data_IF_674788840940
#
_entry.id   IF_674788840940
#
_cell.length_a   1.000
_cell.length_b   1.000
_cell.length_c   1.000
_cell.angle_alpha   90.00
_cell.angle_beta   90.00
_cell.angle_gamma   90.00
#
_symmetry.space_group_name_H-M   'P 1'
#
loop_
_entity.id
_entity.type
_entity.pdbx_description
1 polymer ?
#
# COMPACT_ATOMS: atom_id res chain seq x y z
N UNK A 1 21.80 -10.67 -21.64
CA UNK A 1 20.59 -11.09 -20.96
C UNK A 1 19.21 -10.72 -21.11
N UNK A 2 18.19 -11.46 -21.55
CA UNK A 2 17.45 -10.67 -22.50
C UNK A 2 16.54 -9.76 -21.27
N UNK A 3 15.89 -8.49 -21.34
CA UNK A 3 15.52 -8.08 -20.68
C UNK A 3 14.23 -8.38 -20.52
N UNK A 4 13.63 -9.07 -20.88
CA UNK A 4 12.14 -10.01 -21.22
C UNK A 4 12.31 -10.87 -20.01
N UNK A 5 13.07 -11.70 -19.70
CA UNK A 5 14.01 -12.70 -18.93
C UNK A 5 13.64 -11.73 -17.10
N UNK A 6 14.18 -10.83 -17.38
CA UNK A 6 14.02 -9.91 -16.04
C UNK A 6 12.56 -9.18 -15.47
N UNK A 7 12.17 -8.94 -16.68
CA UNK A 7 10.80 -8.31 -16.51
C UNK A 7 9.81 -9.84 -15.98
N UNK A 8 9.95 -10.48 -16.13
CA UNK A 8 9.29 -12.12 -15.97
C UNK A 8 9.48 -12.78 -14.73
N UNK A 9 10.64 -12.28 -14.12
CA UNK A 9 11.47 -12.32 -13.17
C UNK A 9 10.47 -11.38 -12.24
N UNK A 10 10.65 -10.28 -12.31
CA UNK A 10 10.29 -9.43 -11.42
C UNK A 10 8.44 -9.91 -11.17
N UNK A 11 8.05 -10.04 -12.20
CA UNK A 11 6.54 -10.34 -12.45
C UNK A 11 6.39 -11.42 -11.55
N UNK A 12 7.02 -12.88 -11.68
CA UNK A 12 6.70 -13.80 -10.83
C UNK A 12 7.28 -13.27 -9.26
N UNK A 13 7.88 -12.60 -9.07
CA UNK A 13 8.29 -12.28 -7.82
C UNK A 13 6.56 -11.28 -6.84
N UNK A 14 6.53 -10.86 -7.80
CA UNK A 14 5.09 -9.54 -7.54
C UNK A 14 3.83 -10.95 -6.87
N UNK A 15 4.06 -11.43 -7.96
CA UNK A 15 3.17 -12.41 -7.84
C UNK A 15 2.76 -13.34 -6.40
N UNK A 16 4.45 -14.01 -6.48
CA UNK A 16 4.10 -14.96 -5.14
C UNK A 16 4.37 -13.70 -3.74
N UNK A 17 4.59 -12.44 -4.14
CA UNK A 17 4.15 -11.42 -2.77
C UNK A 17 2.71 -11.73 -2.49
N UNK A 18 2.24 -11.31 -3.38
CA UNK A 18 0.62 -10.87 -3.32
C UNK A 18 0.04 -12.57 -3.03
N UNK A 19 0.19 -13.76 -3.79
CA UNK A 19 -0.13 -15.14 -3.20
C UNK A 19 0.02 -15.38 -1.27
N UNK A 20 1.02 -14.50 -0.99
CA UNK A 20 0.80 -14.39 0.48
C UNK A 20 0.21 -13.64 1.46
N UNK A 21 -0.78 -13.42 1.36
CA UNK A 21 -1.50 -12.51 1.32
C UNK A 21 -2.62 -13.41 2.09
N UNK A 22 -2.13 -14.28 3.43
CA UNK A 22 -2.56 -14.87 4.24
C UNK A 22 -2.94 -14.45 5.52
N UNK A 23 -4.23 -14.96 5.52
CA UNK A 23 -5.11 -14.95 7.07
C UNK A 23 -4.33 -15.19 8.58
N UNK A 24 -2.97 -14.62 8.70
CA UNK A 24 -2.52 -14.06 9.78
C UNK A 24 -2.14 -12.63 9.75
N UNK A 25 -3.12 -12.09 10.66
CA UNK A 25 -2.78 -10.86 11.48
C UNK A 25 -1.31 -10.35 11.47
N UNK A 26 -0.92 -9.42 10.74
CA UNK A 26 0.30 -8.79 10.76
C UNK A 26 1.02 -7.70 11.51
N UNK A 27 1.55 -7.50 12.03
CA UNK A 27 1.79 -6.19 12.97
C UNK A 27 2.29 -4.82 11.98
N UNK A 28 2.27 -4.08 12.88
CA UNK A 28 2.09 -2.66 11.34
C UNK A 28 3.51 -2.71 11.19
N UNK A 29 4.40 -3.23 12.32
CA UNK A 29 5.70 -3.48 11.25
C UNK A 29 6.23 -4.32 10.31
N UNK A 30 5.36 -5.24 10.20
CA UNK A 30 5.59 -6.15 8.73
C UNK A 30 4.72 -5.00 7.89
N UNK A 31 3.37 -4.54 8.09
CA UNK A 31 2.60 -4.37 6.83
C UNK A 31 3.25 -3.02 6.29
N UNK A 32 4.08 -2.45 6.73
CA UNK A 32 5.12 -1.16 6.21
C UNK A 32 6.84 -1.75 5.77
N UNK A 33 7.03 -2.93 6.18
CA UNK A 33 8.25 -3.74 5.66
C UNK A 33 7.49 -4.28 4.37
N UNK A 34 6.15 -4.75 4.41
CA UNK A 34 5.70 -5.43 3.34
C UNK A 34 5.63 -3.75 1.76
N UNK A 35 5.40 -2.76 2.50
CA UNK A 35 4.84 -1.43 1.33
C UNK A 35 6.49 -1.12 0.96
N UNK A 36 7.58 -1.31 2.02
CA UNK A 36 8.75 -0.63 1.52
C UNK A 36 9.64 -1.98 0.26
N UNK A 37 9.00 -3.38 0.87
CA UNK A 37 8.84 -4.54 -0.34
C UNK A 37 8.20 -4.12 -2.04
N UNK A 38 7.09 -3.84 -1.70
CA UNK A 38 6.20 -3.75 -2.69
C UNK A 38 7.13 -2.47 -3.43
N UNK A 39 7.47 -1.19 -2.80
CA UNK A 39 7.87 -0.42 -3.60
C UNK A 39 9.34 -0.65 -4.60
N UNK A 40 9.71 -1.55 -3.83
CA UNK A 40 11.03 -1.65 -4.20
C UNK A 40 10.73 -2.39 -5.58
N UNK A 41 9.99 -3.41 -5.82
CA UNK A 41 9.91 -4.28 -6.52
C UNK A 41 8.66 -3.53 -7.61
N UNK A 42 7.91 -2.48 -7.49
CA UNK A 42 6.95 -1.89 -8.69
C UNK A 42 8.45 -1.04 -9.19
N UNK A 43 9.64 -0.70 -8.66
CA UNK A 43 10.73 0.17 -9.10
C UNK A 43 11.59 -0.23 -9.74
N UNK A 44 11.77 -1.66 -9.69
CA UNK A 44 12.62 -2.73 -10.79
C UNK A 44 11.67 -3.43 -11.35
N UNK A 45 10.25 -3.44 -11.30
CA UNK A 45 9.35 -3.60 -12.60
C UNK A 45 9.22 -2.35 -13.92
N UNK A 46 9.19 -0.64 -13.33
CA UNK A 46 8.97 0.07 -13.84
C UNK A 46 10.83 0.67 -14.94
N UNK A 47 11.48 0.07 -14.15
CA UNK A 47 13.21 0.50 -14.71
C UNK A 47 13.53 -0.85 -16.12
N UNK A 48 12.35 -2.08 -15.77
CA UNK A 48 12.43 -2.91 -16.37
C UNK A 48 11.38 -3.18 -17.95
N UNK A 49 10.67 -2.05 -17.67
CA UNK A 49 9.73 -2.66 -18.99
C UNK A 49 10.04 -1.72 -19.82
N UNK A 50 9.97 -2.09 -21.45
CA UNK A 50 10.15 -0.74 -22.05
C UNK A 50 9.09 -0.27 -22.95
N UNK A 51 9.13 0.33 -23.31
CA UNK A 51 7.86 1.14 -24.02
C UNK A 51 6.84 0.57 -24.96
N UNK A 52 7.24 -0.44 -25.80
CA UNK A 52 6.77 -1.75 -26.50
C UNK A 52 6.03 -2.44 -25.36
N UNK A 53 6.59 -3.14 -24.63
CA UNK A 53 6.06 -3.64 -23.33
C UNK A 53 4.97 -3.28 -22.99
N UNK A 54 5.04 -2.04 -22.19
CA UNK A 54 3.87 -1.47 -21.90
C UNK A 54 2.94 -1.20 -22.60
N UNK A 55 3.12 -1.22 -24.18
CA UNK A 55 1.59 -0.69 -24.73
C UNK A 55 0.67 -2.18 -25.22
N UNK A 56 2.00 -3.49 -24.87
CA UNK A 56 1.28 -4.37 -25.02
C UNK A 56 0.72 -5.06 -23.50
N UNK A 57 1.01 -4.84 -22.68
CA UNK A 57 0.45 -4.62 -20.92
C UNK A 57 -1.10 -4.85 -21.06
N UNK A 58 -1.73 -5.39 -20.48
CA UNK A 58 -3.17 -5.53 -19.83
C UNK A 58 -3.57 -4.49 -19.40
N UNK A 59 -4.31 -3.34 -18.84
CA UNK A 59 -4.99 -2.96 -17.61
C UNK A 59 -6.23 -4.39 -17.03
N UNK A 60 -5.82 -4.62 -16.10
CA UNK A 60 -6.68 -5.44 -14.90
C UNK A 60 -7.65 -4.28 -13.90
N UNK A 61 -8.86 -4.61 -13.55
CA UNK A 61 -9.76 -4.51 -12.80
C UNK A 61 -9.88 -5.62 -12.24
N UNK A 62 -9.48 -5.04 -10.64
CA UNK A 62 -9.82 -5.96 -9.10
C UNK A 62 -10.87 -6.05 -8.39
N UNK A 63 -11.76 -6.65 -8.04
CA UNK A 63 -12.98 -6.43 -7.48
C UNK A 63 -12.53 -6.56 -5.87
N UNK A 64 -12.39 -6.36 -4.52
CA UNK A 64 -11.75 -6.37 -3.36
C UNK A 64 -13.09 -6.08 -2.60
N UNK A 65 -13.53 -7.48 -1.86
CA UNK A 65 -14.62 -7.49 -0.93
C UNK A 65 -14.14 -7.25 -0.06
N UNK A 66 -13.52 -6.02 0.97
CA UNK A 66 -13.47 -5.83 2.32
C UNK A 66 -14.51 -4.85 3.52
N UNK A 67 -15.45 -5.84 3.82
CA UNK A 67 -16.45 -5.59 4.49
C UNK A 67 -15.76 -5.36 6.39
N UNK A 68 -17.02 -5.07 6.93
CA UNK A 68 -16.26 -4.92 8.34
C UNK A 68 -16.84 -3.57 8.88
N UNK A 69 -15.76 -3.92 10.28
CA UNK A 69 -15.84 -2.28 10.93
C UNK A 69 -14.59 -1.89 10.47
N UNK A 70 -13.20 -2.07 9.67
CA UNK A 70 -12.36 -1.71 9.51
C UNK A 70 -12.47 -0.42 8.43
N UNK A 71 -13.48 -1.06 7.51
CA UNK A 71 -13.81 -0.57 5.75
C UNK A 71 -13.98 0.75 5.71
N UNK A 72 -14.19 1.82 6.84
CA UNK A 72 -14.19 3.22 7.02
C UNK A 72 -12.75 3.61 6.78
N UNK A 73 -11.75 3.21 7.98
CA UNK A 73 -10.42 3.31 8.03
C UNK A 73 -9.64 3.18 6.54
N UNK A 74 -9.97 1.90 5.99
CA UNK A 74 -9.36 1.78 5.04
C UNK A 74 -9.76 2.18 3.81
N UNK A 75 -10.94 2.55 3.96
CA UNK A 75 -11.31 3.77 2.67
C UNK A 75 -10.61 4.88 2.73
N UNK A 76 -10.35 5.45 3.79
CA UNK A 76 -9.57 6.84 4.19
C UNK A 76 -8.25 6.45 3.51
N UNK A 77 -7.87 5.44 3.88
CA UNK A 77 -6.21 5.45 3.44
C UNK A 77 -6.11 4.84 2.40
N UNK A 78 -7.20 4.44 1.03
CA UNK A 78 -7.09 3.74 -0.01
C UNK A 78 -6.60 4.95 -0.74
N UNK A 79 -6.92 6.26 -1.25
CA UNK A 79 -6.06 7.20 -1.84
C UNK A 79 -4.67 6.93 -1.72
N UNK A 80 -4.22 6.87 -0.83
CA UNK A 80 -2.77 6.90 -0.39
C UNK A 80 -2.31 5.55 -1.19
N UNK A 81 -2.79 4.92 -0.94
CA UNK A 81 -2.43 3.38 -1.36
C UNK A 81 -2.42 3.35 -2.93
N UNK A 82 -3.22 4.08 -3.70
CA UNK A 82 -3.60 4.18 -4.88
C UNK A 82 -2.34 4.69 -5.33
N UNK A 83 -1.92 5.98 -4.73
CA UNK A 83 -0.82 6.99 -5.22
C UNK A 83 0.29 6.10 -5.20
N UNK A 84 0.70 5.12 -4.05
CA UNK A 84 1.84 4.77 -3.65
C UNK A 84 1.86 3.37 -4.39
N UNK A 85 1.02 2.87 -5.21
CA UNK A 85 1.15 1.57 -6.03
C UNK A 85 0.69 1.90 -7.76
N UNK A 86 0.78 3.02 -8.03
CA UNK A 86 0.19 3.90 -9.10
C UNK A 86 -0.94 3.04 -10.04
N UNK A 87 -1.83 3.05 -8.99
CA UNK A 87 -3.21 2.43 -9.86
C UNK A 87 -4.20 3.80 -9.59
N UNK A 88 -5.17 3.30 -10.12
CA UNK A 88 -6.56 4.14 -10.19
C UNK A 88 -7.49 3.13 -9.29
N UNK A 89 -8.76 3.57 -8.81
CA UNK A 89 -9.86 2.71 -8.33
C UNK A 89 -10.25 3.54 -7.63
N UNK A 90 -11.98 2.62 -7.23
CA UNK A 90 -13.05 3.34 -6.46
C UNK A 90 -13.44 2.44 -5.29
N UNK A 91 -14.41 2.76 -5.03
CA UNK A 91 -15.47 1.87 -3.71
C UNK A 91 -16.75 1.76 -4.68
N UNK A 92 -16.91 0.85 -4.85
CA UNK A 92 -18.32 0.38 -5.86
C UNK A 92 -19.10 -0.27 -4.24
N UNK A 93 -20.40 0.29 -4.56
CA UNK A 93 -21.61 0.26 -3.38
C UNK A 93 -20.98 0.12 -1.91
N UNK A 94 -21.29 -0.69 -1.13
CA UNK A 94 -20.83 -0.36 0.68
C UNK A 94 -19.55 -0.59 0.99
N UNK A 95 -19.31 -2.25 0.02
CA UNK A 95 -18.47 -3.21 0.74
C UNK A 95 -16.73 -3.62 -0.31
N UNK A 96 -17.27 -3.09 -1.67
CA UNK A 96 -15.80 -3.21 -2.19
C UNK A 96 -14.77 -2.18 -2.88
N UNK A 97 -13.55 -2.69 -2.69
CA UNK A 97 -12.51 -1.99 -3.20
C UNK A 97 -12.05 -2.75 -4.92
N UNK A 98 -12.65 -1.11 -5.83
CA UNK A 98 -12.04 -1.69 -6.88
C UNK A 98 -10.79 -1.25 -7.47
N UNK A 99 -9.59 -1.97 -8.08
CA UNK A 99 -8.58 -1.69 -8.30
C UNK A 99 -8.56 -1.67 -9.71
N UNK A 100 -7.81 -0.52 -10.55
CA UNK A 100 -7.93 -0.47 -11.86
C UNK A 100 -6.06 -0.10 -12.26
N UNK A 101 -5.92 -1.22 -12.90
CA UNK A 101 -4.18 -0.29 -12.95
C UNK A 101 -3.12 -1.89 -14.06
N UNK A 102 -1.71 -1.61 -14.18
CA UNK A 102 -0.96 -2.72 -14.99
C UNK A 102 -0.62 -3.91 -13.56
N UNK A 103 -1.15 -5.09 -14.24
CA UNK A 103 -1.37 -6.12 -13.56
C UNK A 103 -0.26 -6.12 -12.42
N UNK A 104 1.11 -5.81 -12.15
CA UNK A 104 1.77 -5.94 -11.48
C UNK A 104 1.50 -4.80 -10.16
N UNK A 105 1.25 -3.43 -10.64
CA UNK A 105 0.68 -2.60 -9.64
C UNK A 105 -0.52 -2.47 -8.66
N UNK A 106 -1.82 -3.61 -9.51
CA UNK A 106 -3.09 -3.95 -9.17
C UNK A 106 -2.48 -5.41 -7.82
N UNK A 107 -1.87 -6.36 -8.20
CA UNK A 107 -1.55 -7.14 -7.41
C UNK A 107 -0.86 -6.76 -6.31
N UNK A 108 0.28 -5.84 -6.39
CA UNK A 108 0.79 -5.18 -5.07
C UNK A 108 -0.05 -3.86 -4.51
N UNK A 109 -1.17 -3.66 -4.92
CA UNK A 109 -2.02 -2.51 -4.18
C UNK A 109 -2.93 -3.98 -3.80
N UNK A 110 -3.43 -4.51 -3.92
CA UNK A 110 -4.34 -6.26 -3.86
C UNK A 110 -3.69 -6.03 -2.45
N UNK A 111 -2.11 -6.86 -2.27
CA UNK A 111 -1.32 -6.97 -1.60
C UNK A 111 -1.05 -6.51 -0.28
N UNK A 112 -1.21 -5.20 -1.02
CA UNK A 112 -0.37 -3.80 0.82
C UNK A 112 -1.81 -3.47 1.42
N UNK A 113 -3.04 -3.65 0.55
CA UNK A 113 -4.69 -3.58 1.49
C UNK A 113 -4.44 -4.63 2.33
N UNK A 114 -4.53 -5.62 2.25
CA UNK A 114 -4.85 -6.97 3.13
C UNK A 114 -3.73 -6.85 4.20
N UNK A 115 -2.82 -6.71 4.10
CA UNK A 115 -1.74 -6.76 5.13
C UNK A 115 -1.85 -5.08 5.80
N UNK A 116 -2.18 -4.43 5.10
CA UNK A 116 -2.25 -3.13 6.01
C UNK A 116 -4.37 -3.54 7.16
N UNK A 117 -5.04 -3.88 6.27
CA UNK A 117 -5.79 -4.52 7.02
C UNK A 117 -5.87 -5.36 8.37
N UNK A 118 -4.99 -6.57 7.76
CA UNK A 118 -3.95 -7.52 8.81
C UNK A 118 -3.52 -6.16 10.19
N UNK A 119 -2.89 -5.83 9.66
CA UNK A 119 -2.21 -5.05 11.02
C UNK A 119 -3.06 -4.20 11.78
N UNK A 120 -3.83 -3.14 10.93
CA UNK A 120 -5.51 -2.54 11.98
C UNK A 120 -6.06 -3.24 12.84
N UNK A 121 -6.51 -4.69 12.14
CA UNK A 121 -7.29 -5.69 12.80
C UNK A 121 -5.95 -5.87 14.26
N UNK A 122 -5.20 -6.51 14.21
CA UNK A 122 -3.86 -6.86 14.84
C UNK A 122 -3.67 -5.76 16.35
N UNK A 123 -3.37 -4.58 15.59
CA UNK A 123 -3.62 -3.16 16.82
C UNK A 123 -4.72 -2.85 16.93
N UNK A 124 -5.65 -2.94 16.47
CA UNK A 124 -7.24 -2.73 17.68
C UNK A 124 -7.30 -3.91 18.38
N UNK A 125 -7.00 -5.66 18.63
CA UNK A 125 -7.03 -5.77 19.54
C UNK A 125 -6.10 -5.85 20.41
N UNK A 126 -4.54 -5.30 20.22
CA UNK A 126 -4.12 -4.86 21.34
C UNK A 126 -4.74 -3.88 21.93
N UNK A 127 -4.93 -2.60 21.72
CA UNK A 127 -5.30 -1.53 22.12
C UNK A 127 -6.75 -1.98 22.75
N UNK A 128 -7.92 -2.89 22.26
CA UNK A 128 -8.45 -3.23 23.33
C UNK A 128 -8.57 -3.99 24.43
N UNK A 129 -7.06 -4.82 24.68
CA UNK A 129 -6.82 -4.94 25.82
C UNK A 129 -5.89 -3.92 26.49
N UNK A 130 -5.87 -2.87 26.17
CA UNK A 130 -5.06 -1.49 26.86
C UNK A 130 -5.97 -0.99 28.23
N UNK A 131 -5.17 -0.90 29.20
CA UNK A 131 -6.02 -0.07 30.05
C UNK A 131 -6.86 1.64 29.52
N UNK A 132 -5.94 2.10 28.79
CA UNK A 132 -6.64 3.49 28.06
C UNK A 132 -8.06 3.49 27.74
N UNK A 133 -7.88 1.37 26.88
CA UNK A 133 -9.27 1.23 25.94
C UNK A 133 -10.46 1.13 27.15
N UNK A 134 -9.94 -0.02 28.46
CA UNK A 134 -10.69 -0.29 29.50
C UNK A 134 -11.69 1.33 30.13
N UNK A 135 -10.45 2.22 30.61
CA UNK A 135 -11.32 3.73 30.63
C UNK A 135 -12.39 4.18 30.17
N UNK A 136 -11.98 4.08 28.80
CA UNK A 136 -13.56 4.73 27.68
C UNK A 136 -14.41 3.51 27.26
N UNK A 137 -14.38 2.01 27.86
CA UNK A 137 -15.10 0.81 27.49
C UNK A 137 -16.33 1.89 27.07
N UNK A 138 -17.36 2.32 28.17
CA UNK A 138 -18.92 2.93 27.69
C UNK A 138 -18.82 3.49 26.28
N UNK A 139 -18.13 3.96 25.83
CA UNK A 139 -18.12 4.67 24.87
C UNK A 139 -17.15 3.94 23.58
N UNK A 140 -17.76 2.72 23.72
CA UNK A 140 -16.45 1.79 22.65
C UNK A 140 -16.58 1.68 21.55
N UNK A 141 -18.09 1.95 20.62
CA UNK A 141 -18.01 2.34 19.00
C UNK A 141 -17.03 3.46 18.77
N UNK A 142 -17.50 4.76 19.21
CA UNK A 142 -16.67 6.37 19.33
C UNK A 142 -15.33 5.94 19.48
N UNK A 143 -14.70 5.24 20.30
CA UNK A 143 -13.54 5.06 20.79
C UNK A 143 -12.92 4.25 19.67
N UNK A 144 -13.40 2.68 19.36
CA UNK A 144 -12.34 2.41 18.28
C UNK A 144 -12.68 2.97 16.85
N UNK A 145 -13.56 3.68 16.23
CA UNK A 145 -13.52 4.24 15.47
C UNK A 145 -12.64 5.43 14.90
N UNK A 146 -12.69 6.22 16.37
CA UNK A 146 -11.68 7.57 16.66
C UNK A 146 -9.90 6.30 16.00
N UNK A 147 -9.61 5.37 17.32
CA UNK A 147 -8.57 4.63 17.24
C UNK A 147 -8.47 4.33 15.15
N UNK A 148 -9.40 3.80 14.47
CA UNK A 148 -9.13 3.52 12.96
C UNK A 148 -8.80 4.34 12.14
N UNK A 149 -9.03 5.53 12.33
CA UNK A 149 -8.77 7.00 11.94
C UNK A 149 -7.64 7.12 12.00
N UNK A 150 -7.27 7.20 13.40
CA UNK A 150 -5.84 7.95 13.82
C UNK A 150 -4.68 6.92 13.40
N UNK A 151 -4.86 5.44 13.05
CA UNK A 151 -4.14 4.40 12.41
C UNK A 151 -4.20 4.92 11.06
N UNK A 152 -5.39 4.60 10.13
CA UNK A 152 -5.24 5.02 8.63
C UNK A 152 -4.92 6.19 8.79
N UNK A 153 -4.87 7.46 9.11
CA UNK A 153 -3.99 8.49 8.96
C UNK A 153 -2.59 8.91 8.80
N UNK A 154 -2.08 8.40 9.84
CA UNK A 154 -0.74 8.05 9.95
C UNK A 154 0.22 7.06 9.05
N UNK A 155 -0.62 5.96 8.73
CA UNK A 155 -0.33 4.82 7.12
C UNK A 155 -0.67 6.11 6.06
N UNK A 156 -1.40 6.75 5.90
CA UNK A 156 -1.64 7.16 4.35
C UNK A 156 -0.43 8.76 4.30
N UNK A 157 -0.31 9.10 5.63
CA UNK A 157 1.01 10.40 5.24
C UNK A 157 2.15 9.47 5.08
N UNK A 158 2.50 8.15 5.65
CA UNK A 158 3.68 7.33 5.64
C UNK A 158 3.63 6.72 3.84
N UNK A 159 2.45 6.20 3.40
CA UNK A 159 2.79 5.94 2.16
C UNK A 159 2.89 7.13 1.13
N UNK A 160 2.11 8.57 1.25
CA UNK A 160 2.46 9.56 0.42
C UNK A 160 3.93 9.67 0.68
N UNK A 161 4.22 9.95 1.97
CA UNK A 161 6.12 10.24 1.99
C UNK A 161 6.94 9.52 1.35
N UNK A 162 6.35 8.20 1.45
CA UNK A 162 6.92 6.94 0.97
C UNK A 162 7.35 7.26 -1.18
N UNK A 163 5.88 7.34 -1.36
CA UNK A 163 5.67 7.66 -2.52
C UNK A 163 6.68 8.98 -3.56
N UNK A 164 6.48 9.94 -2.44
CA UNK A 164 7.38 11.15 -2.92
C UNK A 164 8.81 10.63 -2.75
N UNK A 165 9.34 10.01 -1.98
CA UNK A 165 10.49 9.60 -1.83
C UNK A 165 11.14 9.10 -3.44
N UNK A 166 9.74 7.80 -3.83
CA UNK A 166 10.21 7.03 -4.89
C UNK A 166 10.46 7.99 -6.64
N UNK A 167 9.65 8.71 -6.00
CA UNK A 167 9.18 9.98 -7.17
C UNK A 167 10.20 10.92 -7.60
N UNK A 168 11.01 11.27 -6.40
CA UNK A 168 12.21 12.27 -6.39
C UNK A 168 13.12 11.57 -6.92
N UNK A 169 13.49 10.28 -6.26
CA UNK A 169 14.34 9.29 -6.41
C UNK A 169 14.33 8.96 -7.79
N UNK A 170 13.50 8.38 -8.57
CA UNK A 170 13.17 8.17 -10.19
C UNK A 170 13.66 9.64 -11.19
N UNK A 171 13.46 10.43 -10.64
CA UNK A 171 13.06 11.98 -11.42
C UNK A 171 15.03 12.01 -11.31
N UNK A 172 15.42 11.88 -9.94
CA UNK A 172 16.89 12.39 -10.11
C UNK A 172 17.75 11.06 -10.81
N UNK A 173 16.66 9.75 -11.09
CA UNK A 173 17.48 8.86 -11.97
C UNK A 173 17.75 10.01 -13.59
N UNK A 174 16.46 9.96 -13.92
CA UNK A 174 16.41 10.03 -15.32
C UNK A 174 16.82 11.60 -15.69
N UNK A 175 16.99 12.66 -14.66
CA UNK A 175 18.24 13.66 -14.90
C UNK A 175 19.45 13.24 -15.12
N UNK A 176 19.79 12.13 -14.25
CA UNK A 176 21.72 11.38 -14.60
C UNK A 176 21.82 10.68 -15.83
N UNK A 177 20.37 9.91 -16.74
CA UNK A 177 20.45 9.46 -17.40
C UNK A 177 20.17 9.91 -18.88
N UNK A 178 19.72 10.84 -19.11
CA UNK A 178 19.12 11.82 -19.92
C UNK A 178 18.55 10.69 -21.33
N UNK A 179 17.25 11.12 -21.01
CA UNK A 179 15.83 10.97 -22.33
C UNK A 179 14.80 9.67 -22.18
N UNK A 180 14.99 8.42 -21.80
CA UNK A 180 14.58 7.61 -22.41
C UNK A 180 13.21 7.08 -21.05
N UNK A 181 13.50 7.87 -19.85
CA UNK A 181 12.30 7.66 -18.63
C UNK A 181 10.96 8.31 -18.74
N UNK A 182 11.00 9.57 -19.37
CA UNK A 182 10.44 10.46 -19.45
C UNK A 182 8.97 9.35 -20.05
N UNK A 183 9.34 9.32 -21.48
CA UNK A 183 8.24 9.06 -22.08
C UNK A 183 7.64 8.39 -21.53
N UNK A 184 8.10 6.71 -20.57
CA UNK A 184 7.90 6.01 -20.41
C UNK A 184 6.46 5.95 -19.29
N UNK A 185 6.82 6.82 -18.29
CA UNK A 185 6.16 7.56 -17.65
C UNK A 185 4.97 8.04 -17.97
N UNK A 186 5.20 8.79 -18.82
CA UNK A 186 3.94 9.46 -19.67
C UNK A 186 2.75 8.30 -20.84
N UNK A 187 3.79 7.38 -21.50
CA UNK A 187 3.06 6.30 -21.93
C UNK A 187 2.16 5.54 -21.07
N UNK A 188 2.66 5.00 -19.99
CA UNK A 188 1.68 4.48 -18.63
C UNK A 188 0.70 5.08 -18.25
N UNK A 189 0.85 6.66 -17.95
CA UNK A 189 -0.21 7.39 -17.69
C UNK A 189 -1.18 7.59 -18.44
N UNK A 190 -0.90 7.86 -19.94
CA UNK A 190 -2.09 7.39 -20.89
C UNK A 190 -2.31 6.37 -21.02
N UNK A 191 -1.72 5.26 -20.91
CA UNK A 191 -2.49 3.98 -20.85
C UNK A 191 -3.34 3.80 -20.15
N UNK A 192 -2.97 4.27 -18.55
CA UNK A 192 -4.02 4.02 -17.81
C UNK A 192 -5.38 4.68 -17.55
N UNK A 193 -5.43 5.93 -18.32
CA UNK A 193 -6.04 7.24 -18.70
C UNK A 193 -7.28 6.63 -20.16
N UNK A 194 -6.61 6.13 -21.00
CA UNK A 194 -7.10 5.10 -22.34
C UNK A 194 -7.68 3.72 -21.34
N UNK A 195 -7.13 3.40 -20.98
CA UNK A 195 -8.24 2.20 -20.29
C UNK A 195 -9.25 2.33 -19.21
N UNK A 196 -9.28 3.46 -18.54
CA UNK A 196 -10.35 3.61 -17.70
C UNK A 196 -10.96 4.48 -17.75
N UNK A 197 -11.24 5.65 -19.47
CA UNK A 197 -11.90 5.69 -19.80
C UNK A 197 -12.75 4.91 -20.74
N UNK A 198 -12.18 3.76 -21.10
CA UNK A 198 -12.59 2.71 -21.99
C UNK A 198 -13.97 2.04 -20.86
N UNK A 199 -13.70 1.99 -19.62
CA UNK A 199 -15.04 1.58 -18.49
C UNK A 199 -15.81 2.01 -18.36
N UNK A 200 -16.06 3.16 -19.20
CA UNK A 200 -17.47 3.87 -19.48
C UNK A 200 -17.93 4.47 -18.03
N UNK A 201 -17.33 4.73 -16.60
CA UNK A 201 -18.21 4.48 -15.39
C UNK A 201 -17.72 6.14 -15.40
N UNK A 202 -18.83 6.24 -14.87
CA UNK A 202 -19.32 7.61 -14.06
C UNK A 202 -18.98 7.72 -12.65
N UNK A 203 -17.83 8.12 -12.43
CA UNK A 203 -17.68 8.10 -11.01
C UNK A 203 -18.19 9.50 -10.49
N UNK A 204 -18.28 9.59 -8.72
CA UNK A 204 -18.71 10.70 -8.64
C UNK A 204 -17.88 10.98 -7.05
N UNK A 205 -16.56 12.09 -7.21
CA UNK A 205 -15.93 12.29 -5.46
C UNK A 205 -17.16 12.24 -4.24
N UNK A 206 -16.90 11.26 -3.50
CA UNK A 206 -17.59 11.40 -2.36
C UNK A 206 -16.44 11.40 -0.83
N UNK A 207 -16.70 12.94 -0.53
CA UNK A 207 -16.25 13.46 0.71
C UNK A 207 -16.62 12.70 1.87
N UNK A 208 -15.70 11.46 2.56
CA UNK A 208 -15.91 11.23 3.98
C UNK A 208 -15.08 11.99 4.76
N UNK A 209 -16.07 12.63 5.56
CA UNK A 209 -15.59 13.16 7.08
C UNK A 209 -14.75 12.51 7.92
N UNK A 210 -14.01 12.30 8.55
CA UNK A 210 -13.54 11.37 9.70
C UNK A 210 -13.88 11.88 10.67
N UNK A 211 -15.29 11.62 11.29
CA UNK A 211 -15.50 12.05 12.32
C UNK A 211 -15.18 11.63 13.74
N UNK A 212 -13.85 12.51 14.21
CA UNK A 212 -13.08 11.89 15.53
C UNK A 212 -13.52 11.98 16.62
N UNK A 213 -14.12 11.33 17.74
CA UNK A 213 -15.05 11.89 18.71
C UNK A 213 -14.44 11.57 19.75
N UNK A 214 -13.06 10.93 19.58
CA UNK A 214 -12.28 10.30 21.08
C UNK A 214 -11.10 10.98 20.16
N UNK A 215 -10.37 11.84 20.61
CA UNK A 215 -9.08 12.18 20.77
C UNK A 215 -7.91 11.73 20.87
N UNK A 216 -8.10 11.25 22.06
CA UNK A 216 -7.74 10.02 22.98
C UNK A 216 -6.49 9.01 22.18
N UNK A 217 -8.11 8.25 21.99
CA UNK A 217 -8.51 6.99 21.21
C UNK A 217 -7.49 7.22 19.69
N UNK A 218 -7.90 8.64 18.93
CA UNK A 218 -7.16 8.59 17.56
C UNK A 218 -5.36 9.12 17.72
N UNK A 219 -5.26 9.61 19.23
CA UNK A 219 -3.73 9.96 19.36
C UNK A 219 -3.23 8.18 19.33
N UNK A 220 -3.88 7.46 20.08
CA UNK A 220 -3.25 6.18 20.18
C UNK A 220 -3.43 5.22 18.72
N UNK A 221 -4.23 5.34 18.08
CA UNK A 221 -4.33 4.83 16.79
C UNK A 221 -3.06 5.42 15.42
N UNK A 222 -2.59 7.07 16.03
CA UNK A 222 -1.85 7.45 15.52
C UNK A 222 0.13 6.69 15.72
N UNK A 223 -0.11 6.69 17.29
CA UNK A 223 0.70 6.13 17.63
C UNK A 223 1.41 4.78 17.40
N UNK A 224 0.02 4.20 16.99
CA UNK A 224 0.71 2.19 16.69
C UNK A 224 0.41 3.07 15.15
N UNK A 225 0.11 3.06 14.65
CA UNK A 225 0.28 4.04 13.24
C UNK A 225 1.70 4.66 13.24
N UNK A 226 2.39 4.72 13.96
CA UNK A 226 4.03 5.75 14.29
C UNK A 226 4.98 4.75 14.75
N UNK A 227 4.51 3.94 15.58
CA UNK A 227 5.97 3.09 15.82
C UNK A 227 6.99 2.10 15.34
N UNK A 228 6.43 2.15 13.78
CA UNK A 228 7.38 1.77 13.08
C UNK A 228 8.81 2.34 12.73
N UNK A 229 9.82 1.57 12.65
CA UNK A 229 11.24 2.27 12.78
C UNK A 229 11.07 2.21 10.87
N UNK A 230 11.44 3.47 10.65
CA UNK A 230 11.35 4.07 9.36
C UNK A 230 12.97 3.25 8.84
N UNK A 231 14.12 2.93 9.82
CA UNK A 231 15.34 2.07 9.49
C UNK A 231 15.21 1.00 8.17
N UNK A 232 15.18 1.25 7.35
CA UNK A 232 16.13 0.94 5.71
C UNK A 232 16.90 -0.62 6.71
N UNK A 233 16.50 -1.56 6.60
CA UNK A 233 17.27 -2.75 6.80
C UNK A 233 18.24 -2.22 5.79
N UNK A 234 19.48 -1.61 5.91
CA UNK A 234 20.82 -1.64 5.46
C UNK A 234 21.74 -3.25 5.24
N UNK A 235 21.26 -3.52 4.31
CA UNK A 235 22.29 -4.94 4.25
C UNK A 235 23.33 -4.75 4.81
N UNK A 236 24.36 -4.59 5.52
CA UNK A 236 25.66 -4.98 6.22
C UNK A 236 25.81 -5.97 6.57
N UNK A 237 26.15 -6.77 5.88
CA UNK A 237 26.18 -8.52 5.76
C UNK A 237 27.01 -8.57 7.26
N UNK A 238 26.60 -8.72 8.14
CA UNK A 238 27.00 -9.77 9.41
C UNK A 238 27.22 -10.79 9.36
N UNK A 239 28.26 -11.82 8.78
CA UNK A 239 28.29 -13.09 9.01
C UNK A 239 27.88 -13.70 10.45
N UNK A 240 27.56 -15.38 10.22
CA UNK A 240 26.87 -16.03 11.16
C UNK A 240 27.83 -15.92 12.46
N UNK A 241 27.23 -15.72 13.60
CA UNK A 241 28.17 -15.68 14.77
C UNK A 241 27.92 -17.33 15.27
N UNK A 242 29.54 -17.45 15.28
CA UNK A 242 29.71 -18.73 15.54
C UNK A 242 29.66 -19.14 16.99
N UNK A 243 28.72 -20.11 17.06
CA UNK A 243 28.40 -20.53 18.53
C UNK A 243 29.33 -20.98 19.61
N UNK A 244 29.38 -20.71 20.22
CA UNK A 244 30.75 -21.45 21.10
C UNK A 244 30.63 -22.69 21.56
N UNK A 245 31.74 -23.57 21.14
CA UNK A 245 31.71 -25.17 21.61
C UNK A 245 31.51 -25.35 23.14
N UNK A 246 31.11 -25.69 23.64
CA UNK A 246 31.37 -26.96 24.43
C UNK A 246 31.36 -28.29 24.28
#
# INVERSE_FOLDING_TARGET
MDQQTELAKVKARIRALAARTTERGCSEAEAMAAAAKVGELLDIYGLSMSEVELREEACLQRRIPLGGPHRLALRWLFPALLRFCECRGWTDGREDFVLFGLEPDVEMAHYLLHVIAGALAHEEVRYRASRDYAARRHQAQAVLRSFRYGFADRLSKRLDEMAEARHAAAEARRQATATTSTALVLAKERKLEEGFRGLGLRLRTVYSAATVRDRGAYGRGAEAGGRVGLERPLGTGAGPARLPRR
#
